data_IF_495956139618
#
_entry.id   IF_495956139618
#
_cell.length_a   1.000
_cell.length_b   1.000
_cell.length_c   1.000
_cell.angle_alpha   90.00
_cell.angle_beta   90.00
_cell.angle_gamma   90.00
#
_symmetry.space_group_name_H-M   'P 1'
#
loop_
_entity.id
_entity.type
_entity.pdbx_description
1 polymer ?
#
# COMPACT_ATOMS: atom_id res chain seq x y z
N UNK A 1 7.32 -9.94 -39.56
CA UNK A 1 6.94 -8.87 -38.79
C UNK A 1 6.72 -7.84 -39.59
N UNK A 2 5.43 -7.57 -39.72
CA UNK A 2 4.93 -6.17 -40.22
C UNK A 2 5.24 -5.12 -39.61
N UNK A 3 5.66 -3.88 -39.59
CA UNK A 3 6.03 -2.48 -38.89
C UNK A 3 5.26 -1.84 -39.24
N UNK A 4 4.19 -1.73 -38.62
CA UNK A 4 2.95 -0.52 -39.00
C UNK A 4 3.92 0.87 -38.47
N UNK A 5 3.73 1.52 -39.52
CA UNK A 5 4.73 3.46 -39.30
C UNK A 5 3.39 4.10 -39.38
N UNK A 6 2.02 4.00 -38.07
CA UNK A 6 1.09 4.89 -37.82
C UNK A 6 1.97 6.18 -37.08
N UNK A 7 1.45 6.91 -39.31
CA UNK A 7 2.04 8.91 -38.92
C UNK A 7 0.86 8.97 -37.83
N UNK A 8 1.18 9.18 -36.42
CA UNK A 8 -0.08 9.51 -35.78
C UNK A 8 0.05 10.77 -36.05
N UNK A 9 -1.39 12.11 -36.52
CA UNK A 9 -1.61 13.02 -36.76
C UNK A 9 -1.30 13.80 -35.35
N UNK A 10 0.12 14.87 -35.94
CA UNK A 10 0.26 15.93 -35.43
C UNK A 10 -0.50 16.95 -34.67
N UNK A 11 -1.70 16.56 -33.84
CA UNK A 11 -2.36 17.95 -33.56
C UNK A 11 -1.36 18.49 -32.83
N UNK A 12 -1.69 19.80 -33.86
CA UNK A 12 -1.19 20.93 -33.84
C UNK A 12 -2.04 21.75 -32.50
N UNK A 13 -1.48 22.13 -31.60
CA UNK A 13 -2.21 23.18 -30.51
C UNK A 13 -3.68 22.83 -30.21
N UNK A 14 -2.98 22.13 -28.69
CA UNK A 14 -4.23 22.65 -27.75
C UNK A 14 -4.13 24.06 -27.73
N UNK A 15 -5.74 24.21 -27.87
CA UNK A 15 -5.21 25.72 -27.58
C UNK A 15 -5.52 26.19 -25.85
N UNK A 16 -4.47 26.75 -25.71
CA UNK A 16 -3.83 27.28 -24.17
C UNK A 16 -4.90 27.94 -23.43
N UNK A 17 -5.68 28.62 -24.24
CA UNK A 17 -7.08 29.25 -23.79
C UNK A 17 -7.53 28.57 -22.93
N UNK A 18 -7.89 27.54 -23.22
CA UNK A 18 -9.02 26.73 -22.06
C UNK A 18 -7.82 26.27 -20.52
N UNK A 19 -8.80 27.00 -19.72
CA UNK A 19 -8.69 27.41 -18.38
C UNK A 19 -8.44 25.98 -17.77
N UNK A 20 -9.20 24.69 -18.20
CA UNK A 20 -9.17 23.88 -17.96
C UNK A 20 -8.17 22.93 -18.24
N UNK A 21 -7.26 23.51 -18.77
CA UNK A 21 -6.09 22.70 -19.15
C UNK A 21 -5.17 23.20 -18.29
N UNK A 22 -4.85 24.36 -17.94
CA UNK A 22 -3.71 25.24 -16.78
C UNK A 22 -4.19 24.81 -15.98
N UNK A 23 -5.36 24.22 -15.61
CA UNK A 23 -5.86 23.57 -14.12
C UNK A 23 -4.79 22.04 -13.87
N UNK A 24 -5.09 21.28 -14.75
CA UNK A 24 -5.06 19.79 -15.02
C UNK A 24 -3.15 19.92 -15.11
N UNK A 25 -2.40 20.96 -16.27
CA UNK A 25 -1.60 20.56 -15.90
C UNK A 25 -0.48 21.32 -14.59
N UNK A 26 -1.39 22.56 -14.15
CA UNK A 26 -0.34 22.21 -12.22
C UNK A 26 -0.89 21.38 -11.50
N UNK A 27 -2.43 20.97 -11.94
CA UNK A 27 -2.39 19.52 -10.75
C UNK A 27 -1.83 18.79 -11.37
N UNK A 28 -1.26 18.31 -12.46
CA UNK A 28 -0.07 17.39 -12.75
C UNK A 28 0.87 17.45 -12.45
N UNK A 29 1.80 18.53 -12.24
CA UNK A 29 3.39 19.15 -11.82
C UNK A 29 2.72 19.17 -10.50
N UNK A 30 2.06 19.70 -9.52
CA UNK A 30 2.55 19.25 -8.16
C UNK A 30 2.00 18.16 -7.53
N UNK A 31 1.25 17.05 -7.80
CA UNK A 31 1.02 15.42 -7.93
C UNK A 31 1.86 15.20 -8.31
N UNK A 32 2.59 15.11 -9.08
CA UNK A 32 3.93 14.34 -9.62
C UNK A 32 4.66 14.51 -9.04
N UNK A 33 4.88 15.45 -8.37
CA UNK A 33 6.50 15.97 -7.10
C UNK A 33 6.00 15.69 -6.00
N UNK A 34 4.41 15.44 -5.86
CA UNK A 34 4.78 14.68 -4.28
C UNK A 34 4.36 13.50 -4.50
N UNK A 35 4.22 12.48 -5.45
CA UNK A 35 4.29 10.66 -5.35
C UNK A 35 5.68 10.61 -5.77
N UNK A 36 6.25 11.27 -6.72
CA UNK A 36 7.89 11.05 -7.00
C UNK A 36 8.36 11.18 -5.27
N UNK A 37 8.36 12.25 -4.75
CA UNK A 37 8.78 12.83 -3.49
C UNK A 37 8.38 11.23 -2.11
N UNK A 38 7.30 11.00 -2.25
CA UNK A 38 7.23 9.77 -1.43
C UNK A 38 7.27 8.78 -1.64
N UNK A 39 7.41 8.01 -3.34
CA UNK A 39 8.15 7.18 -3.67
C UNK A 39 9.39 6.57 -3.63
N UNK A 40 10.23 8.12 -3.38
CA UNK A 40 11.48 7.87 -3.36
C UNK A 40 12.10 7.83 -1.56
N UNK A 41 10.97 8.45 -0.84
CA UNK A 41 11.40 8.35 0.52
C UNK A 41 11.05 6.52 0.97
N UNK A 42 10.03 5.83 0.21
CA UNK A 42 9.83 4.28 0.81
C UNK A 42 10.43 3.90 0.17
N UNK A 43 11.34 4.08 -1.17
CA UNK A 43 13.11 3.65 -1.65
C UNK A 43 13.92 3.50 -0.62
N UNK A 44 13.84 4.40 -0.40
CA UNK A 44 15.41 4.99 0.67
C UNK A 44 14.99 3.97 2.29
N UNK A 45 13.29 4.02 2.58
CA UNK A 45 12.92 2.84 3.42
C UNK A 45 13.43 1.39 3.75
N UNK A 46 12.97 1.05 2.16
CA UNK A 46 13.16 -0.50 1.70
C UNK A 46 14.83 -0.88 1.54
N UNK A 47 15.52 0.57 1.01
CA UNK A 47 17.11 0.04 1.06
C UNK A 47 17.65 -0.32 2.34
N UNK A 48 17.44 0.89 3.12
CA UNK A 48 17.84 0.38 4.39
C UNK A 48 17.29 -0.64 5.13
N UNK A 49 16.40 -1.00 4.99
CA UNK A 49 15.56 -2.39 5.45
C UNK A 49 16.06 -3.44 4.76
N UNK A 50 17.07 -3.90 3.47
CA UNK A 50 17.50 -4.49 2.38
C UNK A 50 18.74 -5.19 3.29
N UNK A 51 19.44 -3.64 3.47
CA UNK A 51 20.91 -4.31 4.01
C UNK A 51 20.78 -4.98 5.50
N UNK A 52 19.75 -4.58 6.15
CA UNK A 52 19.56 -5.00 7.71
C UNK A 52 19.27 -6.14 7.42
N UNK A 53 18.57 -6.86 6.39
CA UNK A 53 18.23 -8.08 6.29
C UNK A 53 19.39 -9.22 5.57
N UNK A 54 20.23 -8.45 4.66
CA UNK A 54 21.50 -9.14 3.97
C UNK A 54 22.53 -9.72 5.97
N UNK A 55 22.65 -8.41 6.25
CA UNK A 55 23.59 -8.51 7.56
C UNK A 55 22.66 -9.70 8.67
N UNK A 56 21.57 -9.67 8.88
CA UNK A 56 21.01 -10.96 9.70
C UNK A 56 21.15 -12.11 9.15
N UNK A 57 21.11 -12.07 7.53
CA UNK A 57 20.99 -13.41 6.87
C UNK A 57 22.26 -14.18 7.34
N UNK A 58 23.56 -13.15 6.84
CA UNK A 58 24.57 -13.96 7.03
C UNK A 58 25.16 -13.84 7.93
N UNK A 59 24.61 -13.53 9.07
CA UNK A 59 24.93 -13.65 10.61
C UNK A 59 23.79 -15.64 11.24
N UNK A 60 22.66 -15.29 10.65
CA UNK A 60 22.25 -16.88 10.42
C UNK A 60 22.65 -18.09 10.00
N UNK A 61 23.26 -17.79 8.63
CA UNK A 61 24.09 -18.40 8.20
C UNK A 61 24.98 -19.67 8.51
N UNK A 62 25.86 -18.11 9.17
CA UNK A 62 26.91 -18.43 10.03
C UNK A 62 26.95 -19.00 10.99
N UNK A 63 26.07 -18.96 11.65
CA UNK A 63 25.11 -19.77 12.66
C UNK A 63 25.25 -21.35 12.62
N UNK A 64 24.22 -21.46 11.69
CA UNK A 64 23.57 -22.42 10.61
C UNK A 64 25.01 -23.94 10.53
N UNK A 65 25.90 -22.86 9.63
CA UNK A 65 27.11 -23.66 9.24
C UNK A 65 27.97 -24.54 10.42
N UNK A 66 28.31 -23.87 11.29
CA UNK A 66 28.43 -24.23 12.27
C UNK A 66 28.22 -25.18 13.63
N UNK A 67 26.52 -24.97 13.44
CA UNK A 67 25.99 -26.01 13.68
C UNK A 67 25.61 -27.38 13.58
N UNK A 68 25.73 -26.88 11.67
CA UNK A 68 26.01 -28.49 10.85
C UNK A 68 27.37 -29.41 10.70
N UNK A 69 28.50 -28.17 11.07
CA UNK A 69 29.46 -29.11 10.95
C UNK A 69 29.64 -29.41 12.46
N UNK A 70 29.26 -28.88 13.52
CA UNK A 70 29.28 -29.83 14.94
C UNK A 70 28.80 -31.39 14.71
N UNK A 71 27.01 -31.23 13.95
CA UNK A 71 26.46 -32.35 13.77
C UNK A 71 27.13 -33.44 13.23
N UNK A 72 28.07 -33.34 12.06
CA UNK A 72 28.53 -34.25 11.17
C UNK A 72 30.26 -34.75 11.89
N UNK A 73 30.43 -34.02 12.74
CA UNK A 73 31.48 -34.74 13.87
C UNK A 73 31.42 -35.40 14.92
N UNK A 74 29.82 -35.50 15.35
CA UNK A 74 29.63 -35.83 16.49
C UNK A 74 29.26 -37.18 16.57
N UNK A 75 29.89 -38.50 17.11
CA UNK A 75 29.40 -39.71 17.46
C UNK A 75 28.52 -39.99 17.73
N UNK A 76 27.77 -41.05 17.08
CA UNK A 76 26.05 -41.29 17.08
C UNK A 76 25.25 -41.40 18.49
N UNK A 77 26.29 -41.77 19.14
CA UNK A 77 25.72 -42.35 20.40
C UNK A 77 24.86 -41.82 21.32
N UNK A 78 23.60 -41.04 21.20
CA UNK A 78 23.23 -40.11 21.94
C UNK A 78 21.88 -39.89 21.10
N UNK A 79 20.41 -40.86 20.74
CA UNK A 79 19.61 -40.27 20.16
C UNK A 79 18.93 -38.89 20.88
N UNK A 80 18.62 -38.41 22.01
CA UNK A 80 18.01 -37.56 22.65
C UNK A 80 18.63 -36.31 22.31
N UNK A 81 20.26 -36.01 22.26
CA UNK A 81 20.84 -34.93 22.01
C UNK A 81 20.67 -34.32 20.24
N UNK A 82 20.35 -35.27 19.46
CA UNK A 82 20.13 -35.80 18.19
C UNK A 82 18.82 -35.18 17.99
N UNK A 83 17.41 -34.90 18.73
CA UNK A 83 16.52 -34.48 18.56
C UNK A 83 16.05 -33.18 18.69
N UNK A 84 17.52 -32.87 19.60
CA UNK A 84 17.28 -31.69 20.34
C UNK A 84 17.83 -30.20 19.39
N UNK A 85 19.31 -31.30 19.13
CA UNK A 85 20.17 -30.60 17.55
C UNK A 85 19.58 -30.16 16.28
N UNK A 86 18.32 -31.34 15.98
CA UNK A 86 17.66 -31.02 15.00
C UNK A 86 16.74 -30.14 15.16
N UNK A 87 15.89 -29.88 16.70
CA UNK A 87 14.73 -28.31 16.23
C UNK A 87 15.82 -27.47 16.77
N UNK A 88 16.57 -26.95 16.91
CA UNK A 88 17.60 -25.39 16.89
C UNK A 88 17.96 -25.64 15.40
N UNK A 89 18.17 -26.43 14.87
CA UNK A 89 18.81 -26.05 13.16
C UNK A 89 17.68 -25.59 12.66
N UNK A 90 16.48 -27.12 12.53
CA UNK A 90 14.88 -26.32 11.57
C UNK A 90 14.45 -24.84 12.35
N UNK A 91 14.61 -24.26 13.13
CA UNK A 91 14.05 -22.98 13.91
C UNK A 91 15.44 -22.02 13.17
N UNK A 92 16.43 -22.33 13.12
CA UNK A 92 17.47 -21.36 12.48
C UNK A 92 17.21 -21.40 11.00
N UNK A 93 17.21 -22.15 10.30
CA UNK A 93 16.33 -22.89 8.89
C UNK A 93 15.39 -21.64 8.49
N UNK A 94 14.47 -22.14 9.19
CA UNK A 94 13.11 -21.20 8.85
C UNK A 94 13.44 -19.61 9.46
N UNK A 95 13.91 -18.93 10.29
CA UNK A 95 14.50 -17.67 10.44
C UNK A 95 15.47 -17.39 9.08
N UNK A 96 16.41 -17.68 9.15
CA UNK A 96 16.85 -17.80 7.74
C UNK A 96 15.45 -17.58 6.45
N UNK A 97 15.03 -18.23 6.07
CA UNK A 97 13.85 -18.73 4.96
C UNK A 97 13.49 -17.51 5.28
N UNK A 98 12.53 -16.99 6.47
CA UNK A 98 11.42 -15.89 6.20
C UNK A 98 12.30 -14.30 5.97
N UNK A 99 14.03 -14.50 6.63
CA UNK A 99 14.45 -13.55 6.14
C UNK A 99 15.06 -13.00 4.41
N UNK A 100 15.04 -14.41 4.09
CA UNK A 100 15.78 -14.30 2.63
C UNK A 100 14.25 -13.90 1.50
N UNK A 101 12.74 -14.44 2.00
CA UNK A 101 11.39 -13.90 1.34
C UNK A 101 11.28 -12.22 1.91
N UNK A 102 11.89 -12.03 3.14
CA UNK A 102 11.57 -10.75 3.69
C UNK A 102 12.57 -9.84 2.44
N UNK A 103 13.99 -10.21 2.10
CA UNK A 103 14.70 -9.65 1.42
C UNK A 103 14.23 -9.73 -0.49
N UNK A 104 13.81 -10.87 -0.81
CA UNK A 104 13.01 -11.25 -2.23
C UNK A 104 11.64 -9.88 -2.33
N UNK A 105 10.82 -9.86 -0.74
CA UNK A 105 10.14 -9.23 -0.97
C UNK A 105 9.99 -7.46 -1.20
N UNK A 106 11.41 -7.56 -0.45
CA UNK A 106 12.41 -5.85 -0.38
C UNK A 106 12.53 -5.33 -2.48
N UNK A 107 13.39 -6.69 -2.53
CA UNK A 107 13.70 -6.50 -4.42
C UNK A 107 12.12 -6.47 -4.87
N UNK A 108 11.31 -7.03 -4.67
CA UNK A 108 9.92 -6.55 -5.51
C UNK A 108 9.48 -5.77 -5.60
N UNK A 109 9.74 -4.92 -3.96
CA UNK A 109 9.15 -3.51 -4.08
C UNK A 109 9.85 -2.63 -4.35
N UNK A 110 11.02 -2.29 -4.61
CA UNK A 110 12.14 -1.79 -4.99
C UNK A 110 11.73 -2.13 -6.89
N UNK A 111 11.77 -3.37 -7.53
CA UNK A 111 11.45 -3.01 -8.35
C UNK A 111 10.02 -2.48 -8.89
N UNK A 112 8.67 -2.50 -8.35
CA UNK A 112 7.99 -2.03 -8.77
C UNK A 112 7.78 -1.06 -8.19
N UNK A 113 8.42 -0.33 -7.65
CA UNK A 113 8.54 1.19 -7.37
C UNK A 113 9.35 1.83 -8.96
N UNK A 114 10.20 1.01 -9.56
CA UNK A 114 11.27 1.58 -10.48
C UNK A 114 10.47 1.64 -11.53
N UNK A 115 9.63 0.50 -11.96
CA UNK A 115 8.84 0.29 -12.97
C UNK A 115 7.40 1.97 -12.61
N UNK A 116 7.08 2.01 -11.75
CA UNK A 116 5.88 2.48 -11.50
C UNK A 116 6.69 4.40 -11.88
N UNK A 117 7.94 4.47 -11.32
CA UNK A 117 8.34 5.77 -11.99
C UNK A 117 8.94 5.89 -13.44
N UNK A 118 9.04 4.56 -14.10
CA UNK A 118 9.38 4.81 -15.54
C UNK A 118 8.46 5.03 -15.92
N UNK A 119 7.14 4.44 -15.86
CA UNK A 119 5.70 4.33 -16.40
C UNK A 119 4.86 5.85 -16.04
N UNK A 120 5.06 6.22 -15.12
CA UNK A 120 4.17 7.34 -14.60
C UNK A 120 4.64 8.66 -14.81
N UNK A 121 6.33 8.73 -15.17
CA UNK A 121 6.62 10.23 -16.12
C UNK A 121 7.16 9.65 -16.89
N UNK A 122 6.80 9.50 -18.32
CA UNK A 122 7.40 9.28 -19.88
C UNK A 122 7.78 10.59 -19.82
N UNK A 123 8.76 11.47 -20.24
CA UNK A 123 9.75 12.01 -19.87
C UNK A 123 9.69 13.12 -21.69
N UNK A 124 8.49 12.75 -21.88
CA UNK A 124 8.07 13.72 -23.45
C UNK A 124 6.56 13.44 -24.21
N UNK A 125 5.89 12.58 -24.10
CA UNK A 125 4.63 12.51 -24.84
C UNK A 125 3.09 12.24 -24.79
N UNK A 126 2.91 12.43 -23.18
CA UNK A 126 1.47 11.80 -22.75
C UNK A 126 0.79 13.10 -22.71
N UNK A 127 -0.52 12.87 -23.15
CA UNK A 127 -1.48 14.07 -22.91
C UNK A 127 -1.73 13.99 -21.52
N UNK A 128 -2.04 15.16 -20.86
CA UNK A 128 -2.02 15.49 -18.98
C UNK A 128 -3.43 14.20 -18.98
N UNK A 129 -4.68 14.84 -19.55
CA UNK A 129 -5.76 13.86 -18.87
C UNK A 129 -5.37 12.33 -18.59
N UNK A 130 -4.68 11.59 -20.25
CA UNK A 130 -4.90 10.15 -20.07
C UNK A 130 -3.95 9.67 -18.97
N UNK A 131 -3.05 10.50 -18.28
CA UNK A 131 -1.72 10.27 -17.59
C UNK A 131 -2.14 10.21 -16.31
N UNK A 132 -3.15 11.21 -15.93
CA UNK A 132 -4.08 10.50 -14.65
C UNK A 132 -4.77 9.32 -14.41
N UNK A 133 -5.26 8.83 -15.31
CA UNK A 133 -6.13 7.57 -15.40
C UNK A 133 -5.03 6.34 -14.49
N UNK A 134 -4.37 6.56 -15.66
CA UNK A 134 -3.52 5.48 -15.89
C UNK A 134 -2.42 5.31 -14.41
N UNK A 135 -1.75 6.83 -13.40
CA UNK A 135 -1.23 6.97 -12.18
C UNK A 135 -2.05 6.55 -11.81
N UNK A 136 -3.83 6.79 -11.29
CA UNK A 136 -4.64 6.17 -10.14
C UNK A 136 -4.47 4.66 -10.56
N UNK A 137 -4.93 4.01 -11.87
CA UNK A 137 -4.88 2.78 -11.82
C UNK A 137 -3.29 2.02 -11.27
N UNK A 138 -2.22 2.35 -12.14
CA UNK A 138 -0.99 2.14 -11.36
C UNK A 138 -0.95 1.97 -9.96
N UNK A 139 -0.71 3.08 -9.15
CA UNK A 139 -0.88 3.70 -7.82
C UNK A 139 -2.00 2.60 -6.50
N UNK A 140 -3.16 2.27 -7.65
CA UNK A 140 -4.19 1.06 -6.70
C UNK A 140 -3.76 0.04 -6.92
N UNK A 141 -3.01 -0.42 -7.98
CA UNK A 141 -2.56 -1.62 -8.20
C UNK A 141 -1.50 -2.17 -7.14
N UNK A 142 -0.39 -1.39 -7.07
CA UNK A 142 0.30 -0.83 -5.98
C UNK A 142 0.46 -0.86 -4.91
N UNK A 143 -0.39 -1.75 -4.16
CA UNK A 143 -0.04 -1.67 -2.48
C UNK A 143 1.11 -2.05 -1.77
N UNK A 144 1.98 -0.59 -2.05
CA UNK A 144 3.13 -0.70 -1.64
C UNK A 144 3.33 -1.06 -0.34
N UNK A 145 2.01 -0.30 -0.08
CA UNK A 145 2.40 -0.03 2.17
C UNK A 145 2.02 -1.28 2.28
N UNK A 146 1.09 -2.88 1.76
CA UNK A 146 0.59 -3.60 2.24
C UNK A 146 1.87 -5.07 1.91
N UNK A 147 2.80 -5.05 1.21
CA UNK A 147 3.78 -5.40 0.71
C UNK A 147 5.11 -5.32 1.45
N UNK A 148 5.32 -3.55 1.87
CA UNK A 148 6.49 -3.29 2.79
C UNK A 148 6.27 -3.79 4.38
N UNK A 149 4.86 -3.82 4.56
CA UNK A 149 4.23 -4.34 5.90
C UNK A 149 4.45 -5.73 5.93
N UNK A 150 4.07 -6.37 5.40
CA UNK A 150 4.49 -7.91 4.92
C UNK A 150 6.12 -8.28 5.02
N UNK A 151 6.82 -7.26 4.49
CA UNK A 151 8.36 -8.05 4.70
C UNK A 151 8.81 -7.52 6.06
N UNK A 152 8.43 -6.19 6.83
CA UNK A 152 8.87 -5.94 8.24
C UNK A 152 8.24 -6.78 9.13
N UNK A 153 6.79 -7.42 8.72
CA UNK A 153 6.23 -8.67 9.54
C UNK A 153 7.44 -9.57 9.24
N UNK A 154 7.74 -10.01 8.06
CA UNK A 154 8.43 -11.50 7.98
C UNK A 154 9.73 -11.30 8.50
N UNK A 155 10.69 -10.02 8.68
CA UNK A 155 11.67 -9.72 9.45
C UNK A 155 11.33 -9.71 10.76
N UNK A 156 10.42 -9.59 11.60
CA UNK A 156 10.24 -9.65 12.87
C UNK A 156 9.97 -11.23 13.32
N UNK A 157 9.32 -11.90 12.01
CA UNK A 157 9.24 -13.54 12.55
C UNK A 157 10.47 -14.06 12.46
N UNK A 158 10.93 -13.35 11.50
CA UNK A 158 12.69 -14.87 11.48
C UNK A 158 13.49 -14.11 12.51
N UNK A 159 13.67 -12.91 13.07
CA UNK A 159 14.30 -12.62 14.44
C UNK A 159 13.72 -13.04 15.66
N UNK A 160 12.38 -13.54 15.68
CA UNK A 160 12.05 -13.95 16.73
C UNK A 160 12.11 -15.88 17.27
N UNK A 161 12.24 -16.24 16.20
CA UNK A 161 13.24 -17.65 15.44
C UNK A 161 14.33 -17.81 15.81
N UNK A 162 15.30 -16.47 15.23
CA UNK A 162 16.35 -16.77 16.07
C UNK A 162 17.23 -16.59 17.14
N UNK A 163 16.32 -15.94 17.71
CA UNK A 163 16.46 -15.55 19.09
C UNK A 163 16.20 -16.89 20.26
N UNK A 164 15.04 -17.83 20.04
CA UNK A 164 14.51 -19.01 19.92
C UNK A 164 15.46 -19.74 20.10
N UNK A 165 16.32 -19.90 18.72
CA UNK A 165 16.95 -21.02 18.43
C UNK A 165 18.29 -21.18 19.17
N UNK A 166 18.92 -19.43 19.38
CA UNK A 166 19.59 -18.92 19.81
C UNK A 166 20.00 -19.36 21.75
N UNK A 167 19.31 -19.02 22.15
CA UNK A 167 18.51 -19.62 23.73
C UNK A 167 18.24 -20.76 23.79
N UNK A 168 17.35 -21.70 22.97
CA UNK A 168 18.36 -23.18 22.65
C UNK A 168 19.20 -23.79 23.00
N UNK A 169 20.10 -23.04 21.75
CA UNK A 169 21.44 -23.52 21.46
C UNK A 169 22.24 -22.95 22.81
N UNK A 170 22.56 -22.15 23.75
CA UNK A 170 23.64 -21.69 25.09
C UNK A 170 23.05 -22.75 25.92
N UNK A 171 21.31 -22.78 26.33
CA UNK A 171 20.68 -24.19 27.09
C UNK A 171 21.78 -25.17 26.91
N UNK A 172 21.88 -25.58 25.92
CA UNK A 172 22.77 -27.18 25.46
C UNK A 172 24.43 -26.81 25.79
N UNK A 173 25.03 -25.74 25.98
CA UNK A 173 26.26 -25.32 26.16
C UNK A 173 25.98 -25.21 27.52
N UNK A 174 25.42 -24.23 28.49
CA UNK A 174 25.55 -23.42 29.67
C UNK A 174 24.11 -23.25 30.20
N UNK A 175 23.60 -23.51 30.73
CA UNK A 175 22.15 -24.14 31.64
C UNK A 175 21.97 -22.56 32.06
N UNK A 176 22.64 -21.81 32.38
CA UNK A 176 22.56 -20.78 33.55
C UNK A 176 22.95 -19.73 32.08
N UNK A 177 23.60 -19.57 31.21
CA UNK A 177 23.07 -18.63 29.91
C UNK A 177 22.09 -18.98 29.43
N UNK A 178 21.60 -19.95 29.21
CA UNK A 178 20.51 -20.05 28.26
C UNK A 178 19.10 -19.55 28.55
N UNK A 179 19.30 -19.62 30.54
CA UNK A 179 17.63 -19.41 30.80
C UNK A 179 18.22 -17.62 30.97
N UNK A 180 19.07 -17.00 31.15
CA UNK A 180 19.37 -15.70 30.82
C UNK A 180 19.24 -15.03 29.93
N UNK A 181 19.64 -15.42 28.59
CA UNK A 181 19.09 -15.28 27.21
C UNK A 181 17.83 -15.13 26.93
N UNK A 182 17.05 -16.25 27.75
CA UNK A 182 14.97 -16.70 27.53
C UNK A 182 14.75 -15.28 28.07
N UNK A 183 14.96 -15.15 29.11
CA UNK A 183 14.43 -13.97 30.49
C UNK A 183 14.89 -12.60 29.33
N UNK A 184 15.80 -12.65 28.44
CA UNK A 184 16.18 -10.98 27.83
C UNK A 184 15.19 -11.26 26.72
N UNK A 185 15.38 -12.69 26.01
CA UNK A 185 14.69 -12.63 24.83
C UNK A 185 13.03 -12.07 24.75
N UNK A 186 12.61 -12.59 26.14
CA UNK A 186 11.22 -12.24 26.45
C UNK A 186 10.92 -11.32 26.81
N UNK A 187 11.85 -10.34 27.74
CA UNK A 187 11.82 -9.05 27.83
C UNK A 187 11.60 -8.46 26.87
N UNK A 188 12.93 -8.15 25.88
CA UNK A 188 12.79 -7.59 24.36
C UNK A 188 11.78 -7.79 23.65
N UNK A 189 11.25 -8.53 23.61
CA UNK A 189 9.83 -9.37 23.11
C UNK A 189 9.00 -8.27 23.24
N UNK A 190 8.89 -8.26 24.63
CA UNK A 190 7.54 -7.83 24.90
C UNK A 190 7.63 -6.33 25.50
N UNK A 191 9.01 -5.64 25.51
CA UNK A 191 9.10 -4.31 24.88
C UNK A 191 8.90 -3.92 23.39
N UNK A 192 9.51 -4.49 22.40
CA UNK A 192 9.13 -4.54 21.42
C UNK A 192 7.61 -4.87 21.34
N UNK A 193 6.66 -5.51 21.04
CA UNK A 193 5.20 -5.61 21.40
C UNK A 193 4.78 -4.39 21.69
N UNK A 194 4.84 -3.79 23.17
CA UNK A 194 4.19 -2.97 23.54
C UNK A 194 4.69 -1.58 22.96
N UNK A 195 6.18 -1.53 22.43
CA UNK A 195 6.02 -0.27 21.42
C UNK A 195 5.29 -0.77 19.97
N UNK A 196 5.69 -1.39 19.65
CA UNK A 196 4.42 -1.49 18.68
C UNK A 196 3.14 -1.43 18.97
N UNK A 197 2.44 -1.75 19.72
CA UNK A 197 1.33 -1.73 20.43
C UNK A 197 1.11 0.33 20.69
N UNK A 198 2.05 0.32 21.02
CA UNK A 198 1.54 1.91 21.39
C UNK A 198 0.76 2.82 20.77
N UNK A 199 0.97 2.71 19.46
CA UNK A 199 0.19 3.62 18.26
C UNK A 199 -1.38 3.37 18.20
N UNK A 200 -1.48 2.28 18.45
CA UNK A 200 -3.14 1.67 19.01
C UNK A 200 -3.98 2.30 20.48
N UNK A 201 -3.03 2.90 21.68
CA UNK A 201 -3.43 3.19 22.34
C UNK A 201 -3.76 4.76 22.37
N UNK A 202 -2.73 5.55 21.09
CA UNK A 202 -3.09 6.51 20.74
C UNK A 202 -3.83 7.47 19.84
N UNK A 203 -5.36 6.81 19.62
CA UNK A 203 -5.83 7.39 18.25
C UNK A 203 -5.69 8.65 17.46
N UNK A 204 -4.77 9.38 18.27
CA UNK A 204 -4.85 10.96 18.09
C UNK A 204 -2.92 10.91 17.72
N UNK A 205 -2.26 9.70 17.94
CA UNK A 205 -0.82 10.35 17.69
C UNK A 205 -0.62 10.34 16.10
N UNK A 206 -0.03 11.28 15.65
CA UNK A 206 0.68 11.37 14.17
C UNK A 206 2.13 10.30 14.19
N UNK A 207 1.99 9.41 14.90
CA UNK A 207 3.01 8.42 14.61
C UNK A 207 2.07 6.96 13.80
N UNK A 208 1.88 7.17 13.13
CA UNK A 208 1.35 5.96 12.08
C UNK A 208 2.45 4.74 11.84
N UNK A 209 2.84 3.63 12.45
CA UNK A 209 4.36 2.97 12.89
C UNK A 209 3.42 1.98 11.42
N UNK A 210 4.87 1.60 10.55
CA UNK A 210 4.11 0.41 9.66
C UNK A 210 3.25 -0.62 10.26
N UNK A 211 3.30 -1.21 11.58
CA UNK A 211 2.90 -2.24 12.56
C UNK A 211 1.31 -2.26 12.94
N UNK A 212 1.21 -0.66 13.16
CA UNK A 212 -0.35 -0.61 13.35
C UNK A 212 -1.45 -1.43 13.09
N UNK A 213 -1.62 -1.20 11.67
CA UNK A 213 -2.66 -2.25 10.99
C UNK A 213 -2.29 -3.77 11.16
N UNK A 214 -0.99 -4.13 11.43
CA UNK A 214 -1.39 -5.56 11.78
C UNK A 214 -1.41 -5.91 13.19
N UNK A 215 -1.44 -4.96 13.88
CA UNK A 215 -1.50 -5.12 15.32
C UNK A 215 -3.07 -4.44 15.51
N UNK A 216 -3.72 -4.57 14.69
CA UNK A 216 -4.99 -3.92 15.08
C UNK A 216 -5.73 -5.24 14.38
N UNK A 217 -5.06 -6.07 13.42
CA UNK A 217 -6.02 -7.16 12.71
C UNK A 217 -5.43 -8.13 14.16
N UNK A 218 -4.17 -8.68 14.52
CA UNK A 218 -4.26 -9.62 15.09
C UNK A 218 -4.64 -9.30 16.62
N UNK A 219 -5.12 -8.68 17.56
CA UNK A 219 -5.86 -7.97 18.23
C UNK A 219 -6.97 -8.39 18.00
N UNK A 220 -7.51 -7.93 16.88
CA UNK A 220 -9.11 -8.80 16.70
C UNK A 220 -9.23 -9.55 15.97
N UNK A 221 -8.23 -10.05 15.22
CA UNK A 221 -8.20 -11.56 15.47
C UNK A 221 -8.07 -12.85 16.65
N UNK A 222 -7.50 -12.25 17.64
CA UNK A 222 -7.32 -12.62 19.32
C UNK A 222 -8.06 -12.58 19.54
N UNK A 223 -9.24 -11.30 19.71
CA UNK A 223 -10.38 -11.08 20.02
C UNK A 223 -11.17 -12.29 19.85
N UNK A 224 -11.33 -12.60 18.72
CA UNK A 224 -12.36 -13.95 17.79
C UNK A 224 -11.90 -15.02 18.36
N UNK A 225 -10.39 -15.24 18.00
CA UNK A 225 -10.05 -16.96 19.04
C UNK A 225 -10.64 -16.48 20.35
N UNK A 226 -10.36 -16.00 21.00
CA UNK A 226 -10.68 -15.49 22.13
C UNK A 226 -12.19 -16.19 22.98
N UNK A 227 -13.37 -15.39 21.95
CA UNK A 227 -14.29 -15.55 21.98
C UNK A 227 -15.28 -16.71 21.23
N UNK A 228 -14.11 -17.29 20.23
CA UNK A 228 -14.17 -18.57 19.44
C UNK A 228 -15.26 -19.77 20.39
N UNK A 229 -14.21 -19.84 21.85
CA UNK A 229 -14.98 -21.01 22.28
C UNK A 229 -16.35 -21.05 23.12
N UNK A 230 -15.82 -19.15 23.69
CA UNK A 230 -17.48 -19.03 24.46
C UNK A 230 -18.56 -18.65 23.63
N UNK A 231 -18.49 -18.15 21.84
CA UNK A 231 -19.56 -18.27 21.20
C UNK A 231 -19.72 -19.77 20.51
N UNK A 232 -18.73 -20.54 20.96
CA UNK A 232 -19.44 -22.06 19.98
C UNK A 232 -20.07 -22.35 21.73
N UNK A 233 -19.59 -22.11 22.77
CA UNK A 233 -20.42 -22.73 24.01
C UNK A 233 -21.82 -22.45 24.03
N UNK A 234 -22.13 -20.47 23.37
CA UNK A 234 -23.37 -20.28 23.53
C UNK A 234 -24.24 -21.27 22.41
N UNK A 235 -23.43 -21.78 21.58
CA UNK A 235 -24.68 -22.13 20.18
C UNK A 235 -24.42 -23.01 20.87
N UNK A 236 -24.21 -24.29 21.70
CA UNK A 236 -24.09 -25.18 21.98
C UNK A 236 -25.40 -25.11 23.18
N UNK A 237 -25.34 -24.51 23.81
CA UNK A 237 -26.60 -24.25 24.82
C UNK A 237 -27.68 -23.23 23.99
N UNK A 238 -27.95 -23.48 22.96
CA UNK A 238 -29.23 -23.33 22.01
C UNK A 238 -29.85 -21.82 22.17
N UNK A 239 -28.78 -20.89 22.40
CA UNK A 239 -28.99 -19.59 22.94
C UNK A 239 -29.48 -19.16 21.40
N UNK A 240 -29.98 -18.08 21.11
CA UNK A 240 -29.93 -17.17 19.56
C UNK A 240 -28.78 -16.37 19.67
N UNK A 241 -27.91 -16.19 18.91
CA UNK A 241 -27.01 -15.44 18.55
C UNK A 241 -27.60 -14.25 18.05
N UNK A 242 -27.07 -13.52 19.28
CA UNK A 242 -27.63 -11.90 19.34
C UNK A 242 -26.37 -11.29 18.86
N UNK A 243 -26.48 -11.21 17.37
CA UNK A 243 -24.98 -10.32 16.89
C UNK A 243 -24.97 -8.73 16.98
N UNK A 244 -25.97 -8.20 17.68
CA UNK A 244 -26.61 -6.94 18.19
C UNK A 244 -25.49 -5.70 19.08
N UNK A 245 -23.71 -6.66 19.14
CA UNK A 245 -23.15 -6.37 19.72
C UNK A 245 -21.75 -5.81 18.69
N UNK A 246 -22.23 -6.87 17.55
CA UNK A 246 -20.85 -6.53 16.66
C UNK A 246 -21.10 -5.26 15.55
N UNK A 247 -22.02 -4.51 15.51
CA UNK A 247 -22.49 -3.26 14.39
C UNK A 247 -20.94 -2.73 14.38
N UNK A 248 -20.28 -2.33 15.35
CA UNK A 248 -19.08 -1.48 15.91
C UNK A 248 -18.21 -1.91 14.79
N UNK A 249 -18.28 -3.36 13.90
CA UNK A 249 -17.12 -3.83 13.27
C UNK A 249 -17.88 -3.64 12.33
N UNK A 250 -18.53 -2.81 11.42
CA UNK A 250 -18.61 -1.91 10.32
C UNK A 250 -17.86 -0.44 10.29
N UNK A 251 -17.10 0.03 11.18
CA UNK A 251 -16.20 1.31 10.94
C UNK A 251 -15.17 0.59 10.91
N UNK A 252 -14.36 -0.80 10.25
CA UNK A 252 -13.25 -1.26 10.54
C UNK A 252 -13.17 -1.57 8.83
N UNK A 253 -12.77 -0.23 8.01
CA UNK A 253 -12.78 -0.44 7.03
C UNK A 253 -13.20 0.41 5.95
N UNK A 254 -13.46 1.58 6.61
CA UNK A 254 -13.65 2.33 4.96
C UNK A 254 -11.90 3.32 5.64
N UNK A 255 -11.10 2.66 4.83
CA UNK A 255 -9.69 3.57 4.71
C UNK A 255 -10.08 5.34 4.59
N UNK A 256 -10.06 6.06 5.34
CA UNK A 256 -9.98 7.34 5.91
C UNK A 256 -9.43 8.04 4.46
N UNK A 257 -9.02 7.33 3.36
CA UNK A 257 -8.69 7.96 2.12
C UNK A 257 -10.00 7.58 1.29
N UNK A 258 -10.71 6.26 1.82
CA UNK A 258 -11.65 5.82 1.10
C UNK A 258 -13.04 6.91 1.10
N UNK A 259 -13.21 7.07 2.58
CA UNK A 259 -14.10 8.08 3.24
C UNK A 259 -13.95 9.72 2.81
N UNK A 260 -12.36 10.10 2.71
CA UNK A 260 -12.32 11.05 1.88
C UNK A 260 -12.57 10.88 0.46
N UNK A 261 -12.13 9.54 -0.05
CA UNK A 261 -12.88 9.41 -1.61
C UNK A 261 -13.96 9.38 -1.73
N UNK A 262 -14.76 8.81 -1.05
CA UNK A 262 -16.47 9.05 -0.80
C UNK A 262 -16.71 10.34 -0.97
N UNK A 263 -16.21 10.96 -0.09
CA UNK A 263 -16.21 12.76 0.50
C UNK A 263 -16.01 13.43 -0.80
N UNK A 264 -14.95 12.79 -1.79
CA UNK A 264 -14.52 13.78 -2.66
C UNK A 264 -14.98 13.08 -4.28
N UNK A 265 -15.71 12.39 -4.08
CA UNK A 265 -16.73 11.86 -5.06
C UNK A 265 -17.84 12.67 -4.91
N UNK A 266 -18.57 12.62 -3.49
CA UNK A 266 -19.97 13.32 -3.17
C UNK A 266 -19.32 14.63 -3.64
N UNK A 267 -18.29 15.29 -2.80
CA UNK A 267 -17.60 16.81 -3.28
C UNK A 267 -17.72 17.11 -5.49
N UNK A 268 -17.20 15.79 -5.83
CA UNK A 268 -16.79 15.95 -7.24
C UNK A 268 -18.30 16.29 -7.84
N UNK A 269 -19.24 15.53 -7.52
CA UNK A 269 -20.72 15.34 -7.81
C UNK A 269 -21.20 16.70 -7.84
N UNK A 270 -20.79 17.12 -6.52
CA UNK A 270 -21.66 18.84 -6.35
C UNK A 270 -20.64 19.74 -7.34
N UNK A 271 -19.13 19.46 -7.40
CA UNK A 271 -18.43 20.49 -8.18
C UNK A 271 -18.75 20.27 -9.83
N UNK A 272 -19.19 19.32 -10.24
CA UNK A 272 -19.35 18.38 -11.60
C UNK A 272 -20.58 18.93 -12.24
N UNK A 273 -21.37 19.17 -10.95
CA UNK A 273 -22.78 19.68 -11.84
C UNK A 273 -22.48 21.78 -11.38
N UNK A 274 -21.84 22.12 -10.60
CA UNK A 274 -21.46 23.37 -10.67
C UNK A 274 -20.38 23.60 -11.71
N UNK A 275 -19.49 22.60 -11.87
CA UNK A 275 -18.54 23.01 -13.14
C UNK A 275 -19.23 22.87 -14.20
N UNK A 276 -19.96 21.72 -14.47
CA UNK A 276 -20.96 21.48 -16.06
C UNK A 276 -21.82 23.07 -15.98
N UNK A 277 -22.72 23.51 -14.90
CA UNK A 277 -22.94 24.56 -15.29
C UNK A 277 -22.75 25.71 -16.10
N UNK A 278 -21.35 26.09 -14.85
CA UNK A 278 -20.22 27.05 -15.34
C UNK A 278 -19.34 26.72 -16.75
N UNK A 279 -19.65 25.35 -17.05
CA UNK A 279 -19.25 25.05 -19.04
C UNK A 279 -20.46 25.23 -19.94
N UNK A 280 -21.67 24.98 -19.32
CA UNK A 280 -22.88 25.64 -20.04
C UNK A 280 -22.89 27.01 -19.95
N UNK A 281 -23.01 27.90 -18.71
CA UNK A 281 -23.56 29.22 -19.05
C UNK A 281 -22.77 30.15 -19.32
N UNK A 282 -21.21 29.77 -19.72
CA UNK A 282 -20.65 30.87 -20.59
C UNK A 282 -20.09 30.39 -22.14
N UNK A 283 -20.67 28.81 -22.15
CA UNK A 283 -20.49 28.99 -23.87
C UNK A 283 -21.86 29.16 -24.52
N UNK A 284 -23.05 29.26 -23.58
CA UNK A 284 -24.20 29.76 -24.32
C UNK A 284 -23.89 31.53 -24.40
N UNK A 285 -23.49 31.93 -23.56
CA UNK A 285 -23.55 33.65 -23.46
C UNK A 285 -22.23 34.13 -24.55
N UNK A 286 -21.43 33.02 -24.88
CA UNK A 286 -20.14 33.84 -26.06
C UNK A 286 -21.02 33.45 -27.60
N UNK A 287 -21.29 32.11 -27.28
CA UNK A 287 -22.13 31.50 -28.58
C UNK A 287 -23.60 32.77 -29.21
N UNK A 288 -24.32 33.44 -28.12
CA UNK A 288 -25.31 34.38 -28.36
C UNK A 288 -24.84 35.80 -28.81
N UNK A 289 -23.53 35.76 -28.31
CA UNK A 289 -23.10 37.84 -28.74
C UNK A 289 -23.04 37.89 -30.34
N UNK A 290 -22.48 37.15 -31.36
CA UNK A 290 -22.25 37.25 -32.75
C UNK A 290 -23.89 37.17 -33.79
N UNK A 291 -24.52 36.54 -32.84
CA UNK A 291 -25.71 36.67 -33.65
C UNK A 291 -26.94 37.95 -33.28
N UNK A 292 -27.05 38.42 -32.32
CA UNK A 292 -27.36 39.64 -31.93
C UNK A 292 -27.30 41.03 -32.65
N UNK A 293 -26.27 41.09 -33.50
CA UNK A 293 -25.61 42.36 -33.75
C UNK A 293 -25.30 42.31 -35.67
N UNK A 294 -26.31 40.86 -35.74
CA UNK A 294 -26.60 40.94 -37.56
C UNK A 294 -28.21 41.19 -37.56
N UNK A 295 -28.73 41.09 -36.59
CA UNK A 295 -30.32 41.25 -37.01
C UNK A 295 -30.78 42.51 -37.11
N UNK A 296 -29.69 43.51 -36.13
CA UNK A 296 -29.66 45.03 -36.19
C UNK A 296 -29.68 45.83 -37.31
N UNK A 297 -29.32 45.28 -38.86
CA UNK A 297 -28.74 45.35 -40.00
C UNK A 297 -29.70 45.10 -40.95
N UNK A 298 -30.83 44.41 -40.61
CA UNK A 298 -31.95 44.20 -41.63
C UNK A 298 -32.74 45.38 -41.52
N UNK A 299 -33.13 45.94 -43.14
CA UNK A 299 -33.61 47.36 -43.44
C UNK A 299 -35.44 46.78 -43.00
N UNK A 300 -36.18 47.66 -42.51
CA UNK A 300 -37.74 47.16 -42.38
C UNK A 300 -37.85 48.25 -44.16
N UNK A 301 -38.11 46.60 -45.03
CA UNK A 301 -38.19 47.03 -46.46
C UNK A 301 -39.51 46.05 -46.55
N UNK A 302 -40.67 46.61 -47.32
CA UNK A 302 -41.83 47.00 -48.08
C UNK A 302 -42.33 45.64 -48.29
N UNK A 303 -43.78 45.65 -47.74
CA UNK A 303 -45.07 44.69 -48.24
C UNK A 303 -44.97 44.78 -49.72
N UNK A 304 -44.96 44.03 -50.31
CA UNK A 304 -45.49 44.03 -51.89
C UNK A 304 -46.02 42.14 -52.42
N UNK A 305 -47.38 42.31 -51.85
CA UNK A 305 -48.20 40.97 -52.05
C UNK A 305 -48.41 40.76 -53.73
N UNK A 306 -48.11 40.51 -54.90
CA UNK A 306 -48.52 39.93 -55.87
C UNK A 306 -48.01 38.55 -56.41
N UNK A 307 -49.64 37.69 -56.67
CA UNK A 307 -50.85 37.42 -57.22
C UNK A 307 -49.52 36.73 -58.63
N UNK A 308 -48.86 35.71 -58.86
CA UNK A 308 -49.01 34.42 -59.62
C UNK A 308 -49.60 33.50 -59.41
N UNK A 309 -50.30 32.22 -59.95
CA UNK A 309 -51.19 32.12 -60.98
C UNK A 309 -50.31 31.28 -62.36
N UNK A 310 -49.34 30.52 -62.28
CA UNK A 310 -50.45 29.02 -63.24
C UNK A 310 -49.23 27.95 -63.19
#
# INVERSE_FOLDING_TARGET
MAQASGHFPQTNCLDHSDVSARYWTLYGSKSGKYDRKSIKRELGHTKSLGFLIAVFSSIVAGFLIVLVADKTLGDGRNRQMDARKGRIILALFLSLFFSLSSAALCVHIQHACHEYLKFAYPTRRMLPQESGHVRTFLFQGLDIRRRIFIAHALLHISLILFFVALSEYFHTIHHHLGVVTRYISIASATIYVLFSTSPLLFSDSLSNTPLTPLLRTTVNLFRIIIRSPLLWLQWYHGRPLDLTGLPYYRGIRFDRARLYAIKAEEQAEKLQSYAMEWLFKENILSSVKPAVGLLALLPEGGSTITKLRR
#
